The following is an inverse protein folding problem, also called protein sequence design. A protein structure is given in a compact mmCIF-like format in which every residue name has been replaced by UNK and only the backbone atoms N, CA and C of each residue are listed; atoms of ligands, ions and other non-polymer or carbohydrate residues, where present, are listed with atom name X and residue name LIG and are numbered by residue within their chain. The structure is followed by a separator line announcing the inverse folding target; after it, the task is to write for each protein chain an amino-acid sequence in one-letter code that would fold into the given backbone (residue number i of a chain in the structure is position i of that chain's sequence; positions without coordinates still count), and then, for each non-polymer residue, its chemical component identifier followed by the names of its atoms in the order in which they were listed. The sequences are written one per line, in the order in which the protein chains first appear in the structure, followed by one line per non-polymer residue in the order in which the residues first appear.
data_IF_602477349476
#
_entry.id   IF_602477349476
#
_cell.length_a   1.000
_cell.length_b   1.000
_cell.length_c   1.000
_cell.angle_alpha   90.00
_cell.angle_beta   90.00
_cell.angle_gamma   90.00
#
_symmetry.space_group_name_H-M   'P 1'
#
loop_
_entity.id
_entity.type
_entity.pdbx_description
1 polymer ?
#
# COMPACT_ATOMS: atom_id res chain seq x y z
N UNK A 1 13.46 11.00 7.72
CA UNK A 1 14.41 10.61 9.06
C UNK A 1 13.12 9.80 9.44
N UNK A 2 13.32 8.56 9.98
CA UNK A 2 12.20 7.61 10.37
C UNK A 2 12.58 7.87 11.93
N UNK A 3 11.51 8.31 12.21
CA UNK A 3 11.05 8.89 14.00
C UNK A 3 10.89 8.04 14.59
N UNK A 4 10.72 6.84 14.48
CA UNK A 4 11.05 5.73 15.63
C UNK A 4 11.32 4.65 15.24
N UNK A 5 12.91 4.41 14.26
CA UNK A 5 13.51 3.54 13.86
C UNK A 5 14.56 3.09 15.10
N UNK A 6 14.39 2.01 15.23
CA UNK A 6 15.55 1.17 16.60
C UNK A 6 17.13 1.31 15.73
N UNK A 7 17.18 1.79 14.50
CA UNK A 7 18.23 1.84 13.64
C UNK A 7 19.21 2.91 13.86
N UNK A 8 20.35 3.34 14.67
CA UNK A 8 21.32 4.28 14.58
C UNK A 8 22.01 4.00 13.30
N UNK A 9 22.33 4.70 12.50
CA UNK A 9 23.48 5.02 11.65
C UNK A 9 24.93 5.70 12.27
N UNK A 10 25.79 5.50 11.60
CA UNK A 10 26.88 6.61 12.30
C UNK A 10 26.76 8.08 11.29
N UNK A 11 26.80 9.21 11.93
CA UNK A 11 27.13 10.55 11.72
C UNK A 11 27.93 11.35 11.62
N UNK A 12 28.23 12.32 11.10
CA UNK A 12 28.86 13.22 11.12
C UNK A 12 28.22 14.54 11.17
N UNK A 13 29.42 15.60 11.29
CA UNK A 13 29.09 16.95 11.60
C UNK A 13 27.80 17.76 10.67
N UNK A 14 28.40 16.92 9.24
CA UNK A 14 27.38 18.07 8.64
C UNK A 14 25.95 17.24 8.16
N UNK A 15 25.39 16.74 9.35
CA UNK A 15 23.85 16.39 9.32
C UNK A 15 23.25 17.09 10.22
N UNK A 16 21.74 17.66 10.12
CA UNK A 16 21.11 18.80 11.12
C UNK A 16 20.90 17.88 12.71
N UNK A 17 20.56 18.69 13.48
CA UNK A 17 20.13 18.00 15.13
C UNK A 17 18.98 16.76 14.56
N UNK A 18 18.14 17.69 13.95
CA UNK A 18 16.92 16.57 13.59
C UNK A 18 17.56 15.63 13.00
N UNK A 19 18.16 15.12 12.09
CA UNK A 19 18.72 14.48 10.98
C UNK A 19 19.54 13.52 12.03
N UNK A 20 20.09 14.01 13.00
CA UNK A 20 20.96 13.12 13.69
C UNK A 20 19.98 12.12 14.94
N UNK A 21 18.83 12.45 14.84
CA UNK A 21 17.76 11.54 15.68
C UNK A 21 17.17 10.56 14.30
N UNK A 22 17.76 9.02 14.91
CA UNK A 22 17.12 7.76 14.09
C UNK A 22 17.85 7.37 12.95
N UNK A 23 17.40 7.29 11.79
CA UNK A 23 17.83 7.01 10.53
C UNK A 23 17.18 7.92 9.57
N UNK A 24 18.34 8.59 8.96
CA UNK A 24 18.02 9.38 7.76
C UNK A 24 18.58 9.48 6.39
N UNK A 25 18.63 10.33 5.26
CA UNK A 25 18.97 10.02 4.17
C UNK A 25 18.93 11.57 3.58
N UNK A 26 20.32 11.56 3.81
CA UNK A 26 20.87 13.01 2.74
C UNK A 26 20.05 13.44 1.21
N UNK A 27 18.93 14.08 1.41
CA UNK A 27 18.81 14.47 -0.27
C UNK A 27 19.96 15.12 -1.03
N UNK A 28 19.49 14.10 -2.32
CA UNK A 28 20.33 14.41 -3.35
C UNK A 28 19.57 14.23 -4.56
N UNK A 29 19.92 15.35 -5.59
CA UNK A 29 19.08 15.42 -6.63
C UNK A 29 18.95 13.97 -7.68
N UNK A 30 18.12 13.51 -7.95
CA UNK A 30 18.04 12.25 -8.86
C UNK A 30 17.70 11.06 -7.68
N UNK A 31 18.12 10.62 -6.39
CA UNK A 31 17.89 10.17 -5.90
C UNK A 31 16.32 10.05 -5.37
N UNK A 32 16.18 8.15 -4.95
CA UNK A 32 15.24 8.44 -5.05
C UNK A 32 15.16 7.38 -3.63
N UNK A 33 14.45 7.53 -2.20
CA UNK A 33 13.64 6.35 -1.30
C UNK A 33 12.68 5.89 -1.37
N UNK A 34 12.42 4.31 -1.50
CA UNK A 34 11.35 3.31 -1.18
C UNK A 34 11.23 2.60 -0.01
N UNK A 35 10.14 3.14 0.65
CA UNK A 35 9.72 2.34 1.95
C UNK A 35 8.52 1.80 1.87
N UNK A 36 7.98 0.22 2.85
CA UNK A 36 6.62 -0.03 2.95
C UNK A 36 6.08 0.65 4.15
N UNK A 37 5.04 1.07 4.02
CA UNK A 37 4.29 1.57 4.77
C UNK A 37 3.44 0.25 5.64
N UNK A 38 2.85 -1.18 5.25
CA UNK A 38 2.95 -2.31 5.38
C UNK A 38 3.45 -3.77 5.45
N UNK A 39 3.40 -4.33 6.92
CA UNK A 39 3.45 -5.44 6.56
C UNK A 39 3.38 -6.56 5.35
N UNK A 40 3.44 -7.98 5.64
CA UNK A 40 2.85 -8.85 4.28
C UNK A 40 2.06 -8.96 4.58
N UNK A 41 1.40 -9.48 5.77
CA UNK A 41 0.06 -9.34 6.13
C UNK A 41 -0.68 -8.53 6.49
N UNK A 42 -0.50 -7.29 5.62
CA UNK A 42 -1.46 -5.65 5.19
C UNK A 42 -1.56 -4.73 6.45
N UNK A 43 -1.27 -5.45 7.68
CA UNK A 43 -0.61 -4.65 9.04
C UNK A 43 0.01 -3.44 8.88
N UNK A 44 -0.23 -2.55 9.68
CA UNK A 44 0.82 -0.94 9.34
C UNK A 44 2.22 -1.16 10.26
N UNK A 45 2.83 -1.12 9.24
CA UNK A 45 4.25 -0.93 10.06
C UNK A 45 4.80 0.23 10.60
N UNK A 46 4.96 0.03 11.98
CA UNK A 46 5.36 1.37 12.77
C UNK A 46 6.50 1.86 12.82
N UNK A 47 7.36 0.73 11.83
CA UNK A 47 9.14 0.75 12.02
C UNK A 47 9.10 2.21 10.72
N UNK A 48 7.90 1.94 9.65
CA UNK A 48 8.12 2.57 8.46
C UNK A 48 7.74 4.34 9.01
N UNK A 49 7.22 4.74 10.36
CA UNK A 49 7.07 6.27 10.65
C UNK A 49 8.08 6.96 10.21
N UNK A 50 8.00 8.00 9.60
CA UNK A 50 8.62 8.91 8.86
C UNK A 50 8.07 10.56 8.88
N UNK A 51 9.42 11.18 9.07
CA UNK A 51 9.18 12.84 8.18
C UNK A 51 10.22 13.30 7.60
N UNK A 52 9.76 14.50 7.38
CA UNK A 52 10.79 15.54 6.66
C UNK A 52 11.36 16.66 8.18
N UNK A 53 13.01 16.04 8.01
CA UNK A 53 13.75 17.51 9.27
C UNK A 53 13.20 18.75 7.90
N UNK A 54 12.99 20.41 9.51
CA UNK A 54 13.31 21.38 8.29
C UNK A 54 14.53 21.71 7.63
N UNK A 55 14.24 22.48 6.63
CA UNK A 55 15.18 22.82 5.52
C UNK A 55 16.48 23.88 6.18
N UNK A 56 17.32 23.83 6.50
CA UNK A 56 18.48 25.05 7.47
C UNK A 56 18.57 26.11 6.15
N UNK A 57 18.91 25.78 4.99
CA UNK A 57 18.91 26.70 3.76
C UNK A 57 18.70 26.80 2.83
N UNK A 58 18.09 27.13 1.82
CA UNK A 58 17.52 27.58 0.44
C UNK A 58 16.09 26.84 1.06
N UNK A 59 16.03 25.67 -0.47
CA UNK A 59 14.49 24.95 -0.62
C UNK A 59 15.02 23.34 -1.14
N UNK A 60 14.08 23.03 -0.13
CA UNK A 60 13.91 21.31 -0.83
C UNK A 60 12.91 21.06 -1.67
N UNK A 61 12.85 20.37 -2.80
CA UNK A 61 12.17 19.78 -3.80
C UNK A 61 11.71 18.13 -3.49
N UNK A 62 10.83 17.56 -3.78
CA UNK A 62 10.34 16.27 -3.81
C UNK A 62 9.15 15.99 -4.28
N UNK A 63 9.10 14.59 -5.33
CA UNK A 63 8.34 14.26 -5.34
C UNK A 63 7.82 12.63 -4.78
N UNK A 64 6.36 12.86 -4.53
CA UNK A 64 5.57 11.57 -3.67
C UNK A 64 4.98 10.77 -4.84
N UNK A 65 5.42 9.32 -4.80
CA UNK A 65 4.49 8.25 -5.28
C UNK A 65 4.19 7.40 -4.69
N UNK A 66 2.48 7.50 -4.03
CA UNK A 66 2.12 6.29 -3.50
C UNK A 66 1.71 5.13 -3.96
N UNK A 67 1.91 4.35 -4.18
CA UNK A 67 1.51 2.62 -4.82
C UNK A 67 1.04 1.95 -3.99
N UNK A 68 -0.13 1.61 -4.29
CA UNK A 68 -1.39 1.01 -3.23
C UNK A 68 -1.49 -0.36 -3.83
N UNK A 69 -1.69 -1.34 -2.87
CA UNK A 69 -2.27 -2.73 -2.94
C UNK A 69 -3.39 -3.20 -3.54
N UNK A 70 -4.51 -2.06 -3.81
CA UNK A 70 -5.82 -2.57 -4.76
C UNK A 70 -5.39 -0.95 -5.73
N UNK A 71 -6.92 -1.14 -6.37
CA UNK A 71 -6.83 -0.17 -7.52
C UNK A 71 -7.31 0.73 -6.77
N UNK A 72 -7.26 2.03 -7.30
CA UNK A 72 -8.03 3.49 -6.94
C UNK A 72 -9.54 3.39 -7.36
N UNK A 73 -9.18 2.90 -8.67
CA UNK A 73 -10.35 3.39 -9.50
C UNK A 73 -11.52 2.05 -9.05
N UNK A 74 -11.35 1.24 -8.33
CA UNK A 74 -12.15 0.44 -7.39
C UNK A 74 -13.53 0.92 -6.68
N UNK A 75 -12.96 2.24 -6.03
CA UNK A 75 -14.01 3.40 -5.21
C UNK A 75 -14.82 3.38 -6.25
N UNK A 76 -14.97 3.71 -7.72
CA UNK A 76 -15.99 4.02 -8.40
C UNK A 76 -17.09 3.13 -9.23
N UNK A 77 -16.52 1.96 -8.83
CA UNK A 77 -17.86 0.56 -9.33
C UNK A 77 -18.83 0.36 -8.12
N UNK A 78 -18.73 1.27 -6.88
CA UNK A 78 -19.66 0.64 -5.63
C UNK A 78 -20.81 1.76 -5.95
N UNK A 79 -20.75 1.97 -6.92
CA UNK A 79 -22.78 2.73 -6.85
C UNK A 79 -23.40 2.54 -8.06
N UNK A 80 -22.59 1.58 -9.16
CA UNK A 80 -23.67 1.28 -10.33
C UNK A 80 -24.17 -0.37 -10.87
N UNK A 81 -23.08 -1.36 -10.23
CA UNK A 81 -23.46 -2.60 -11.10
C UNK A 81 -23.40 -3.59 -9.93
N UNK A 82 -24.45 -3.90 -9.59
CA UNK A 82 -25.37 -5.24 -9.11
C UNK A 82 -25.38 -6.51 -9.80
N UNK A 83 -24.57 -6.04 -11.16
CA UNK A 83 -24.60 -7.45 -11.66
C UNK A 83 -23.77 -7.98 -11.21
N UNK A 84 -24.21 -9.94 -11.12
CA UNK A 84 -23.54 -10.63 -10.83
C UNK A 84 -22.81 -11.34 -12.30
N UNK A 85 -21.47 -10.64 -11.89
CA UNK A 85 -20.69 -11.36 -12.97
C UNK A 85 -18.74 -11.59 -12.82
N UNK A 86 -18.44 -12.24 -13.57
CA UNK A 86 -16.79 -12.91 -13.05
C UNK A 86 -16.49 -11.67 -14.02
N UNK A 87 -15.01 -10.99 -12.94
CA UNK A 87 -14.41 -10.07 -14.05
C UNK A 87 -13.01 -10.65 -14.60
N UNK A 88 -12.78 -11.50 -14.02
CA UNK A 88 -11.96 -12.72 -14.65
C UNK A 88 -11.75 -13.78 -15.61
N UNK A 89 -11.22 -13.80 -16.60
CA UNK A 89 -11.24 -15.61 -17.25
C UNK A 89 -11.16 -16.95 -16.33
N UNK A 90 -10.47 -16.18 -15.56
CA UNK A 90 -10.38 -17.80 -15.07
C UNK A 90 -10.71 -17.68 -13.43
N UNK A 91 -11.78 -17.07 -13.09
CA UNK A 91 -12.66 -17.08 -11.65
C UNK A 91 -13.16 -18.46 -11.73
N UNK A 92 -13.41 -19.13 -12.70
CA UNK A 92 -14.33 -20.89 -12.75
C UNK A 92 -13.02 -21.46 -12.28
N UNK A 93 -11.91 -21.39 -13.05
CA UNK A 93 -10.53 -22.34 -12.51
C UNK A 93 -10.37 -21.94 -11.25
N UNK A 94 -9.94 -20.65 -10.65
CA UNK A 94 -9.96 -20.30 -9.23
C UNK A 94 -10.92 -21.06 -8.29
N UNK A 95 -12.21 -20.80 -8.71
CA UNK A 95 -13.25 -21.08 -7.90
C UNK A 95 -13.09 -22.49 -7.77
N UNK A 96 -13.30 -23.29 -8.81
CA UNK A 96 -12.47 -24.72 -8.45
C UNK A 96 -11.64 -25.47 -7.98
N UNK A 97 -10.23 -24.21 -7.82
CA UNK A 97 -9.20 -24.56 -6.72
C UNK A 97 -9.57 -24.26 -5.82
N UNK A 98 -10.63 -23.76 -5.39
CA UNK A 98 -10.98 -23.70 -4.12
C UNK A 98 -10.84 -21.78 -3.26
N UNK A 99 -10.53 -21.02 -4.35
CA UNK A 99 -9.87 -19.98 -3.91
C UNK A 99 -11.28 -18.80 -3.30
N UNK A 100 -12.74 -19.31 -3.48
CA UNK A 100 -13.66 -18.63 -3.19
C UNK A 100 -13.30 -18.65 -1.03
N UNK A 101 -12.85 -19.56 -0.47
CA UNK A 101 -12.51 -19.58 1.31
C UNK A 101 -11.18 -19.39 1.37
N UNK A 102 -9.96 -19.46 0.16
CA UNK A 102 -9.02 -19.05 0.52
C UNK A 102 -8.75 -17.78 0.33
N UNK A 103 -9.30 -17.05 -0.58
CA UNK A 103 -9.29 -15.66 -1.17
C UNK A 103 -10.49 -14.79 -1.15
N UNK A 104 -11.58 -15.05 -0.11
CA UNK A 104 -12.63 -14.18 -0.26
C UNK A 104 -12.77 -13.09 -0.43
N UNK A 105 -11.33 -12.16 0.23
CA UNK A 105 -11.54 -10.81 -0.10
C UNK A 105 -11.73 -10.36 -1.70
N UNK A 106 -11.25 -11.22 -2.47
CA UNK A 106 -11.07 -10.73 -4.05
C UNK A 106 -11.94 -12.05 -4.74
N UNK A 107 -12.10 -12.99 -4.66
CA UNK A 107 -13.44 -13.42 -5.21
C UNK A 107 -14.78 -13.18 -4.78
N UNK A 108 -15.46 -12.92 -3.43
CA UNK A 108 -16.74 -12.86 -3.30
C UNK A 108 -16.68 -11.35 -2.84
N UNK A 109 -16.10 -10.64 -2.11
CA UNK A 109 -15.90 -9.76 -1.38
C UNK A 109 -15.81 -9.30 -0.02
N UNK A 110 -16.22 -7.96 0.48
CA UNK A 110 -17.28 -7.83 2.05
C UNK A 110 -18.61 -7.32 1.77
N UNK A 111 -19.00 -6.69 3.03
CA UNK A 111 -20.20 -5.51 2.65
C UNK A 111 -20.36 -4.45 1.96
N UNK A 112 -18.66 -3.73 1.89
CA UNK A 112 -18.67 -2.73 1.28
C UNK A 112 -18.18 -2.61 -0.03
N UNK A 113 -17.61 -3.95 -0.27
CA UNK A 113 -17.11 -3.89 -1.92
C UNK A 113 -17.62 -5.79 -2.67
N UNK A 114 -17.77 -5.64 -3.34
CA UNK A 114 -17.89 -6.85 -4.26
C UNK A 114 -16.69 -7.31 -4.68
N UNK A 115 -16.44 -8.75 -4.65
CA UNK A 115 -15.00 -9.31 -5.32
C UNK A 115 -15.38 -9.52 -6.95
N UNK A 116 -14.25 -9.67 -7.45
CA UNK A 116 -13.96 -10.30 -9.08
C UNK A 116 -14.50 -11.25 -9.76
N UNK A 117 -14.73 -12.40 -8.68
CA UNK A 117 -15.52 -13.72 -9.15
C UNK A 117 -16.89 -14.26 -8.26
N UNK A 118 -17.33 -13.43 -8.02
CA UNK A 118 -18.82 -14.00 -7.24
C UNK A 118 -19.52 -14.85 -7.51
N UNK A 119 -19.74 -14.88 -9.47
CA UNK A 119 -20.73 -15.74 -9.92
C UNK A 119 -19.88 -17.52 -10.19
N UNK A 120 -18.57 -17.62 -10.12
CA UNK A 120 -18.17 -18.49 -10.22
C UNK A 120 -18.22 -19.11 -8.30
N UNK A 121 -18.34 -18.39 -7.70
CA UNK A 121 -18.22 -18.24 -6.31
C UNK A 121 -19.44 -18.31 -5.59
N UNK A 122 -20.66 -18.48 -6.94
CA UNK A 122 -21.98 -18.66 -6.47
C UNK A 122 -22.89 -17.87 -5.56
N UNK A 123 -22.40 -16.94 -5.03
CA UNK A 123 -22.86 -15.87 -4.10
C UNK A 123 -23.51 -15.03 -4.57
N UNK A 124 -23.69 -15.24 -5.74
CA UNK A 124 -25.32 -14.10 -6.56
C UNK A 124 -25.93 -15.16 -7.68
N UNK A 125 -26.81 -15.05 -8.33
CA UNK A 125 -27.44 -15.63 -9.18
C UNK A 125 -27.82 -14.71 -9.92
N UNK A 126 -27.24 -14.53 -11.63
CA UNK A 126 -27.93 -13.48 -12.31
C UNK A 126 -28.99 -13.29 -12.54
#
# INVERSE_FOLDING_TARGET
CLLQGKLSQPKDDSWSDCAKNGYAVKPRKGDALLFFSLHLDATTDSDSLHGSCPVIKGEKWSATKWIHVRSFDTAKRQSVNRDCVDENENCATWASAGECEKNPSYMIGSEDYYGYCRKSCKVCSS
#
